data_IF_384795763375
#
_entry.id   IF_384795763375
#
_cell.length_a   1.000
_cell.length_b   1.000
_cell.length_c   1.000
_cell.angle_alpha   90.00
_cell.angle_beta   90.00
_cell.angle_gamma   90.00
#
_symmetry.space_group_name_H-M   'P 1'
#
loop_
_entity.id
_entity.type
_entity.pdbx_description
1 polymer ?
#
# COMPACT_ATOMS: atom_id res chain seq x y z
N UNK A 1 66.79 21.30 50.64
CA UNK A 1 65.60 21.86 50.24
C UNK A 1 64.22 20.98 50.27
N UNK A 2 63.70 20.97 51.47
CA UNK A 2 62.32 20.62 51.41
C UNK A 2 61.71 21.22 51.12
N UNK A 3 60.38 20.94 50.31
CA UNK A 3 59.08 21.78 49.88
C UNK A 3 58.29 21.22 51.37
N UNK A 4 57.88 22.38 51.85
CA UNK A 4 56.87 22.21 52.73
C UNK A 4 55.34 22.05 52.01
N UNK A 5 54.54 21.34 52.18
CA UNK A 5 53.31 21.07 51.54
C UNK A 5 52.36 21.99 52.51
N UNK A 6 51.67 22.93 52.23
CA UNK A 6 50.76 23.43 52.44
C UNK A 6 49.54 22.47 52.59
N UNK A 7 49.06 21.62 53.74
CA UNK A 7 47.69 20.98 53.34
C UNK A 7 46.62 22.16 53.70
N UNK A 8 45.59 22.14 53.23
CA UNK A 8 44.69 23.24 53.01
C UNK A 8 44.05 22.84 54.96
N UNK A 9 43.33 23.60 55.35
CA UNK A 9 42.93 23.49 56.81
C UNK A 9 41.62 23.16 56.53
N UNK A 10 40.84 22.06 57.51
CA UNK A 10 39.70 21.40 57.44
C UNK A 10 38.31 22.26 56.80
N UNK A 11 37.99 23.49 57.73
CA UNK A 11 36.86 23.60 57.12
C UNK A 11 37.00 24.38 55.96
N UNK A 12 38.04 24.70 54.80
CA UNK A 12 38.24 25.13 53.48
C UNK A 12 37.95 24.01 52.64
N UNK A 13 38.54 22.67 53.09
CA UNK A 13 38.13 21.67 52.80
C UNK A 13 36.65 21.34 52.41
N UNK A 14 36.04 21.50 53.75
CA UNK A 14 34.20 21.20 53.47
C UNK A 14 33.54 22.03 53.23
N UNK A 15 33.88 23.42 52.91
CA UNK A 15 33.24 24.34 52.31
C UNK A 15 33.70 24.35 50.44
N UNK A 16 34.89 23.83 49.98
CA UNK A 16 34.95 23.50 48.79
C UNK A 16 33.75 22.31 48.01
N UNK A 17 33.83 21.54 49.16
CA UNK A 17 33.20 20.03 49.33
C UNK A 17 31.38 20.66 49.09
N UNK A 18 31.28 21.29 50.15
CA UNK A 18 30.13 21.74 49.94
C UNK A 18 29.40 22.71 48.58
N UNK A 19 30.10 23.66 48.36
CA UNK A 19 30.12 24.00 46.50
C UNK A 19 30.23 23.63 46.12
N UNK A 20 31.09 22.21 45.63
CA UNK A 20 31.06 21.21 44.49
C UNK A 20 29.79 20.68 44.28
N UNK A 21 29.40 20.00 45.94
CA UNK A 21 28.06 19.27 46.08
C UNK A 21 26.56 19.91 45.70
N UNK A 22 26.54 21.24 45.63
CA UNK A 22 25.24 22.00 45.63
C UNK A 22 26.05 22.58 44.10
N UNK A 23 27.16 23.09 43.28
CA UNK A 23 26.93 22.89 41.75
C UNK A 23 26.73 21.45 40.86
N UNK A 24 27.05 20.76 41.68
CA UNK A 24 26.64 19.25 41.25
C UNK A 24 25.57 18.87 41.11
N UNK A 25 24.91 18.88 42.61
CA UNK A 25 22.94 18.20 42.43
C UNK A 25 22.43 19.07 41.88
N UNK A 26 22.68 20.86 41.38
CA UNK A 26 21.50 22.23 40.69
C UNK A 26 21.36 21.78 39.01
N UNK A 27 22.36 20.76 38.52
CA UNK A 27 22.93 20.58 37.18
C UNK A 27 22.46 19.60 36.70
N UNK A 28 21.84 18.49 38.11
CA UNK A 28 21.38 17.26 37.40
C UNK A 28 19.82 17.31 37.11
N UNK A 29 18.81 18.10 37.96
CA UNK A 29 17.50 18.22 37.57
C UNK A 29 16.84 19.04 36.41
N UNK A 30 18.24 20.03 35.85
CA UNK A 30 17.71 20.62 34.39
C UNK A 30 17.95 20.14 33.15
N UNK A 31 18.00 19.08 32.54
CA UNK A 31 18.06 18.38 31.51
C UNK A 31 17.15 17.30 31.28
N UNK A 32 16.02 16.91 31.31
CA UNK A 32 15.81 16.20 30.26
C UNK A 32 13.79 16.38 30.61
N UNK A 33 13.35 17.50 30.52
CA UNK A 33 11.71 17.46 30.27
C UNK A 33 11.92 16.91 28.50
N UNK A 34 12.42 16.36 27.99
CA UNK A 34 11.79 16.24 26.47
C UNK A 34 10.33 16.39 26.01
N UNK A 35 10.15 17.78 25.53
CA UNK A 35 8.62 18.05 25.12
C UNK A 35 8.28 16.52 24.97
N UNK A 36 7.26 16.04 25.33
CA UNK A 36 6.93 15.25 24.45
C UNK A 36 5.10 15.22 24.38
N UNK A 37 5.65 15.07 22.28
CA UNK A 37 4.08 15.85 21.89
C UNK A 37 3.34 14.48 22.65
N UNK A 38 1.89 14.52 22.29
CA UNK A 38 0.86 13.98 22.56
C UNK A 38 0.77 12.96 21.34
N UNK A 39 0.85 11.47 21.74
CA UNK A 39 1.47 10.55 20.75
C UNK A 39 -0.13 10.25 19.90
N UNK A 40 0.12 9.61 18.94
CA UNK A 40 -1.20 9.37 18.16
C UNK A 40 -0.78 8.45 17.30
N UNK A 41 -1.41 7.62 16.93
CA UNK A 41 -1.37 6.93 15.30
C UNK A 41 -2.27 7.34 14.60
N UNK A 42 -1.93 7.77 13.29
CA UNK A 42 -2.35 8.37 12.05
C UNK A 42 -2.33 6.74 11.02
N UNK A 43 -3.59 6.47 10.70
CA UNK A 43 -4.04 5.33 9.51
C UNK A 43 -4.13 6.33 7.89
N UNK A 44 -4.37 5.63 6.95
CA UNK A 44 -4.44 5.78 5.63
C UNK A 44 -4.66 4.57 5.40
N UNK A 45 -5.99 4.32 4.24
CA UNK A 45 -7.18 5.38 4.32
C UNK A 45 -7.50 4.98 5.56
N UNK A 46 -8.71 5.88 5.91
CA UNK A 46 -9.18 5.70 7.27
C UNK A 46 -10.67 5.23 6.77
N UNK A 47 -11.10 5.38 6.10
CA UNK A 47 -12.18 4.45 5.48
C UNK A 47 -11.95 4.22 3.91
N UNK A 48 -12.40 2.54 4.08
CA UNK A 48 -12.01 1.83 2.63
C UNK A 48 -13.13 1.22 2.11
N UNK A 49 -13.21 0.85 0.76
CA UNK A 49 -14.19 -0.19 -0.22
C UNK A 49 -13.88 -0.43 -0.51
N UNK A 50 -13.69 -2.30 -0.73
CA UNK A 50 -12.93 -3.40 -1.66
C UNK A 50 -14.22 -4.33 -1.68
N UNK A 51 -13.61 -5.11 -3.18
CA UNK A 51 -14.61 -5.98 -3.44
C UNK A 51 -14.48 -7.45 -2.74
N UNK A 52 -15.30 -8.43 -2.85
CA UNK A 52 -14.81 -9.98 -1.81
C UNK A 52 -13.90 -10.24 -2.72
N UNK A 53 -12.93 -10.78 -2.01
CA UNK A 53 -11.71 -12.07 -2.68
C UNK A 53 -10.68 -10.67 -3.08
N UNK A 54 -10.77 -9.22 -2.60
CA UNK A 54 -9.94 -8.29 -2.98
C UNK A 54 -9.22 -7.66 -1.89
N UNK A 55 -7.96 -7.26 -2.03
CA UNK A 55 -7.79 -6.36 -0.69
C UNK A 55 -7.18 -5.06 -0.69
N UNK A 56 -6.67 -4.60 0.26
CA UNK A 56 -5.98 -2.76 0.43
C UNK A 56 -5.19 -2.85 1.58
N UNK A 57 -4.07 -1.95 0.81
CA UNK A 57 -2.89 -1.89 1.77
C UNK A 57 -3.48 -0.25 3.13
N UNK A 58 -3.07 -0.45 4.19
CA UNK A 58 -3.00 0.60 5.30
C UNK A 58 -1.57 0.99 5.46
N UNK A 59 -1.45 2.36 5.46
CA UNK A 59 0.19 2.72 6.02
C UNK A 59 -0.51 3.68 6.98
N UNK A 60 0.38 3.13 8.56
CA UNK A 60 0.20 3.79 9.40
C UNK A 60 1.52 4.34 10.32
N UNK A 61 1.64 5.43 11.18
CA UNK A 61 2.80 6.18 11.54
C UNK A 61 2.44 6.34 12.84
N UNK A 62 3.33 6.27 14.17
CA UNK A 62 3.25 6.94 15.15
C UNK A 62 3.54 8.36 14.92
N UNK A 63 2.79 9.52 15.18
CA UNK A 63 3.40 10.92 15.31
C UNK A 63 3.44 11.23 16.57
N UNK A 64 4.24 12.08 16.96
CA UNK A 64 4.82 12.27 18.52
C UNK A 64 5.32 11.59 18.83
N UNK A 65 5.92 10.48 18.16
CA UNK A 65 6.88 9.58 19.04
C UNK A 65 8.26 9.44 18.57
N UNK A 66 9.02 8.46 18.75
CA UNK A 66 10.85 8.04 18.83
C UNK A 66 10.60 7.78 17.03
N UNK A 67 9.87 7.74 16.28
CA UNK A 67 10.09 6.87 14.86
C UNK A 67 11.14 5.49 14.77
N UNK A 68 10.89 5.15 15.34
CA UNK A 68 11.50 3.82 15.84
C UNK A 68 10.41 2.49 16.35
N UNK A 69 9.08 2.74 17.02
CA UNK A 69 8.30 2.38 17.68
C UNK A 69 7.19 1.73 16.47
N UNK A 70 7.07 0.52 16.39
CA UNK A 70 6.61 -0.26 15.13
C UNK A 70 4.91 -0.15 15.18
N UNK A 71 4.54 -0.35 14.19
CA UNK A 71 3.11 -0.32 13.93
C UNK A 71 2.77 -1.67 14.17
N UNK A 72 1.37 -2.54 15.01
CA UNK A 72 1.24 -4.01 14.63
C UNK A 72 -0.47 -3.34 14.91
N UNK A 73 -0.60 -4.48 13.80
CA UNK A 73 -2.30 -4.36 12.89
C UNK A 73 -2.69 -5.81 13.54
N UNK A 74 -4.58 -5.58 13.66
CA UNK A 74 -5.25 -6.33 13.77
C UNK A 74 -6.57 -6.11 13.38
N UNK A 75 -7.46 -7.00 12.98
CA UNK A 75 -8.52 -6.84 12.67
C UNK A 75 -9.83 -7.36 13.41
N UNK A 76 -10.78 -6.69 13.08
CA UNK A 76 -12.37 -7.41 13.63
C UNK A 76 -13.18 -6.82 13.15
N UNK A 77 -14.02 -8.50 13.31
CA UNK A 77 -14.83 -9.27 11.98
C UNK A 77 -14.21 -10.00 10.72
N UNK A 78 -14.83 -9.98 9.68
CA UNK A 78 -14.44 -10.56 8.73
C UNK A 78 -12.96 -10.49 8.04
N UNK A 79 -12.33 -11.02 7.78
CA UNK A 79 -11.81 -11.30 6.60
C UNK A 79 -9.47 -11.24 7.59
N UNK A 80 -8.57 -11.06 7.38
CA UNK A 80 -7.50 -10.76 8.05
C UNK A 80 -6.41 -9.35 7.89
N UNK A 81 -5.91 -9.15 8.75
CA UNK A 81 -4.72 -8.21 8.13
C UNK A 81 -3.00 -8.67 8.15
N UNK A 82 -2.22 -8.68 7.39
CA UNK A 82 -0.89 -8.82 7.16
C UNK A 82 -0.04 -8.35 8.89
N UNK A 83 0.76 -8.87 8.78
CA UNK A 83 2.02 -7.58 9.50
C UNK A 83 2.43 -6.37 9.18
N UNK A 84 2.14 -6.32 7.43
CA UNK A 84 2.66 -5.00 6.58
C UNK A 84 1.27 -4.48 6.66
N UNK A 85 0.05 -4.91 7.09
CA UNK A 85 -0.64 -3.79 6.81
C UNK A 85 -1.86 -4.09 6.24
N UNK A 86 -1.65 -4.92 5.21
CA UNK A 86 -2.60 -5.56 3.84
C UNK A 86 -3.65 -6.33 4.82
N UNK A 87 -4.75 -5.76 4.49
CA UNK A 87 -6.36 -6.11 4.80
C UNK A 87 -6.66 -6.81 3.72
N UNK A 88 -7.19 -8.31 3.30
CA UNK A 88 -7.77 -8.98 2.64
C UNK A 88 -9.13 -9.19 2.88
N UNK A 89 -9.97 -9.12 2.14
CA UNK A 89 -11.43 -9.31 2.31
C UNK A 89 -11.99 -10.74 2.00
N UNK A 90 -12.91 -11.74 2.88
CA UNK A 90 -12.97 -12.89 2.13
C UNK A 90 -13.87 -12.80 0.93
N UNK A 91 -13.48 -14.06 0.35
CA UNK A 91 -13.94 -14.53 -1.21
C UNK A 91 -15.49 -13.81 -1.61
N UNK A 92 -16.53 -14.14 -0.17
CA UNK A 92 -17.70 -13.79 -0.11
C UNK A 92 -18.63 -12.88 0.67
N UNK A 93 -19.40 -12.34 1.32
CA UNK A 93 -20.05 -11.67 1.87
C UNK A 93 -19.88 -10.09 1.67
N UNK A 94 -20.18 -9.29 2.30
CA UNK A 94 -20.19 -7.89 2.74
C UNK A 94 -20.49 -7.25 3.64
N UNK A 95 -20.24 -8.00 4.77
CA UNK A 95 -19.69 -7.58 5.89
C UNK A 95 -18.59 -6.55 5.93
N UNK A 96 -19.08 -5.34 6.60
CA UNK A 96 -17.99 -4.59 6.87
C UNK A 96 -17.32 -5.12 8.05
N UNK A 97 -15.14 -4.77 8.13
CA UNK A 97 -14.42 -4.42 8.92
C UNK A 97 -14.00 -3.84 9.44
N UNK A 98 -13.35 -3.66 11.05
CA UNK A 98 -12.42 -2.66 10.92
C UNK A 98 -10.89 -3.12 11.57
N UNK A 99 -10.20 -2.34 10.86
CA UNK A 99 -8.30 -2.19 10.72
C UNK A 99 -8.22 -1.63 12.14
N UNK A 100 -7.02 -2.39 12.95
CA UNK A 100 -6.61 -1.65 13.88
C UNK A 100 -5.05 -1.41 13.63
N UNK A 101 -4.47 -0.02 14.09
CA UNK A 101 -3.32 0.13 14.06
C UNK A 101 -2.87 0.53 15.17
N UNK A 102 -2.06 -0.26 16.12
CA UNK A 102 -1.13 -0.35 17.24
C UNK A 102 0.13 0.11 17.83
N UNK A 103 0.65 1.42 17.69
CA UNK A 103 1.88 1.65 18.10
C UNK A 103 2.23 2.20 19.81
N UNK A 104 3.06 1.29 20.20
CA UNK A 104 3.23 1.26 21.92
C UNK A 104 1.58 1.21 22.49
N UNK A 105 1.17 2.38 23.33
CA UNK A 105 -0.15 2.33 23.85
C UNK A 105 -1.30 3.11 23.54
N UNK A 106 -1.07 3.62 22.06
CA UNK A 106 -1.81 4.81 21.14
C UNK A 106 -2.37 3.10 20.42
N UNK A 107 -3.59 3.96 19.55
CA UNK A 107 -4.21 3.13 18.48
C UNK A 107 -4.90 3.65 17.90
N UNK A 108 -5.32 3.73 16.63
CA UNK A 108 -6.73 4.31 15.71
C UNK A 108 -6.78 3.28 14.86
N UNK A 109 -8.27 3.36 14.54
CA UNK A 109 -8.46 2.22 13.40
C UNK A 109 -9.28 2.93 12.11
N UNK A 110 -9.41 1.95 11.09
CA UNK A 110 -10.03 2.49 9.84
C UNK A 110 -11.14 1.25 9.57
N UNK A 111 -12.12 2.08 8.87
CA UNK A 111 -13.52 1.37 8.68
C UNK A 111 -12.97 0.63 6.98
N UNK A 112 -13.23 -0.76 6.92
CA UNK A 112 -13.25 -1.40 5.54
C UNK A 112 -14.82 -2.11 5.03
N UNK A 113 -15.41 -1.44 4.38
CA UNK A 113 -16.71 -1.92 3.69
C UNK A 113 -16.41 -3.14 2.40
N UNK A 114 -16.98 -4.29 2.65
CA UNK A 114 -17.06 -5.29 1.35
C UNK A 114 -18.20 -4.79 0.73
N UNK A 115 -18.09 -4.41 -0.41
CA UNK A 115 -18.96 -3.89 -1.40
C UNK A 115 -19.64 -5.23 -2.17
N UNK A 116 -20.88 -5.19 -2.68
CA UNK A 116 -21.40 -5.67 -3.66
C UNK A 116 -20.93 -5.08 -5.16
N UNK A 117 -20.78 -6.05 -6.19
CA UNK A 117 -20.65 -5.19 -7.24
C UNK A 117 -21.69 -4.24 -7.40
N UNK A 118 -21.53 -2.95 -8.09
CA UNK A 118 -21.91 -1.77 -8.39
C UNK A 118 -23.37 -2.11 -9.51
N UNK A 119 -23.39 -3.21 -9.93
CA UNK A 119 -24.43 -3.27 -10.88
C UNK A 119 -24.31 -2.92 -12.05
N UNK A 120 -25.86 -2.98 -12.72
CA UNK A 120 -25.77 -2.03 -14.04
C UNK A 120 -25.52 -0.83 -14.19
N UNK A 121 -24.43 -0.15 -13.75
CA UNK A 121 -24.08 1.53 -13.58
C UNK A 121 -23.02 1.87 -14.44
N UNK A 122 -22.63 3.04 -14.88
CA UNK A 122 -21.72 3.49 -15.73
C UNK A 122 -20.27 3.71 -15.08
N UNK A 123 -19.56 2.73 -14.89
CA UNK A 123 -18.25 2.62 -13.96
C UNK A 123 -17.22 3.84 -14.69
N UNK A 124 -16.16 4.18 -13.65
CA UNK A 124 -15.08 4.57 -13.74
C UNK A 124 -13.96 3.37 -13.52
N UNK A 125 -12.95 3.53 -14.29
CA UNK A 125 -11.81 2.28 -13.71
C UNK A 125 -10.70 3.06 -13.36
N UNK A 126 -10.06 3.52 -12.52
CA UNK A 126 -9.07 4.18 -12.18
C UNK A 126 -7.65 3.08 -12.08
N UNK A 127 -6.48 3.02 -12.51
CA UNK A 127 -5.48 2.44 -12.32
C UNK A 127 -4.17 3.03 -11.07
N UNK A 128 -4.22 2.59 -10.12
CA UNK A 128 -3.37 3.01 -8.94
C UNK A 128 -1.91 2.66 -9.01
N UNK A 129 -0.65 3.06 -9.73
CA UNK A 129 0.38 2.82 -9.86
C UNK A 129 1.13 2.60 -8.04
N UNK A 130 1.15 3.00 -7.52
CA UNK A 130 1.32 3.56 -5.92
C UNK A 130 0.79 2.37 -4.70
N UNK A 131 -0.67 1.86 -5.33
CA UNK A 131 -1.77 1.39 -4.51
C UNK A 131 -1.70 -0.27 -5.28
N UNK A 132 -1.43 -0.40 -6.30
CA UNK A 132 -1.31 -2.01 -6.51
C UNK A 132 -3.14 -2.31 -6.86
N UNK A 133 -3.68 -1.80 -7.40
CA UNK A 133 -5.15 -1.87 -7.59
C UNK A 133 -5.67 -0.71 -8.53
N UNK A 134 -7.23 -1.48 -8.60
CA UNK A 134 -7.88 -0.49 -9.56
C UNK A 134 -9.20 0.09 -8.42
N UNK A 135 -9.21 1.68 -8.69
CA UNK A 135 -10.11 2.24 -8.06
C UNK A 135 -11.43 2.20 -8.88
N UNK A 136 -12.36 1.76 -8.68
CA UNK A 136 -13.53 1.72 -9.18
C UNK A 136 -14.64 2.89 -8.36
N UNK A 137 -15.53 3.90 -9.59
CA UNK A 137 -15.61 4.95 -9.47
C UNK A 137 -17.57 4.55 -10.17
N UNK A 138 -18.00 4.90 -9.52
CA UNK A 138 -19.51 5.29 -9.77
C UNK A 138 -19.02 6.48 -10.96
N UNK A 139 -19.23 6.64 -12.70
CA UNK A 139 -19.08 7.71 -12.99
C UNK A 139 -20.10 8.75 -12.72
N UNK A 140 -21.50 8.56 -12.37
CA UNK A 140 -22.13 9.65 -11.90
C UNK A 140 -22.09 10.64 -11.14
N UNK A 141 -21.77 9.77 -9.84
CA UNK A 141 -21.62 10.90 -8.53
C UNK A 141 -19.64 11.02 -8.56
N UNK A 142 -18.79 10.14 -8.26
CA UNK A 142 -17.54 9.55 -8.59
C UNK A 142 -17.45 8.93 -7.23
N UNK A 143 -18.54 8.83 -6.57
CA UNK A 143 -18.52 8.30 -5.38
C UNK A 143 -17.38 7.06 -5.40
N UNK A 144 -16.46 6.46 -4.84
CA UNK A 144 -15.67 4.99 -4.80
C UNK A 144 -16.88 3.65 -4.94
N UNK A 145 -17.08 3.18 -5.31
CA UNK A 145 -17.74 1.89 -5.52
C UNK A 145 -16.49 0.66 -4.44
N UNK A 146 -15.50 0.89 -4.66
CA UNK A 146 -14.78 -0.51 -4.39
C UNK A 146 -13.14 -0.08 -4.88
N UNK A 147 -12.65 -1.20 -4.48
CA UNK A 147 -11.59 -1.27 -4.58
C UNK A 147 -10.91 -2.79 -5.06
N UNK A 148 -10.06 -2.87 -6.42
CA UNK A 148 -9.50 -4.26 -6.82
C UNK A 148 -7.79 -4.18 -6.61
N UNK A 149 -7.54 -5.39 -5.78
CA UNK A 149 -6.26 -5.17 -5.57
C UNK A 149 -5.69 -5.90 -6.85
N UNK A 150 -4.43 -5.35 -7.26
CA UNK A 150 -3.99 -6.05 -8.26
C UNK A 150 -2.31 -6.69 -8.04
N UNK A 151 -1.70 -7.95 -8.08
CA UNK A 151 -0.81 -8.18 -7.81
C UNK A 151 0.35 -7.75 -7.78
N UNK A 152 0.47 -6.86 -8.73
CA UNK A 152 1.54 -6.12 -9.15
C UNK A 152 0.91 -4.55 -9.60
N UNK A 153 1.85 -3.64 -9.77
CA UNK A 153 1.55 -2.33 -10.39
C UNK A 153 1.03 -1.90 -11.38
N UNK A 154 -0.60 -1.38 -11.43
CA UNK A 154 -1.75 -1.69 -11.80
C UNK A 154 -1.34 -0.38 -13.23
N UNK A 155 -1.35 -0.49 -14.28
CA UNK A 155 -1.35 0.00 -15.63
C UNK A 155 -1.93 0.75 -16.49
N UNK A 156 -2.42 0.76 -17.81
CA UNK A 156 -3.37 0.80 -18.66
C UNK A 156 -4.68 -0.43 -18.83
N UNK A 157 -5.11 0.34 -18.80
CA UNK A 157 -6.60 -0.44 -18.95
C UNK A 157 -7.57 -0.13 -20.36
N UNK A 158 -7.97 -1.88 -20.59
CA UNK A 158 -8.89 -2.08 -21.92
C UNK A 158 -10.31 -2.27 -21.46
N UNK A 159 -11.34 -1.36 -21.88
CA UNK A 159 -12.50 -2.05 -22.03
C UNK A 159 -13.56 -2.74 -22.73
N UNK A 160 -13.75 -3.83 -22.72
CA UNK A 160 -14.58 -4.52 -23.33
C UNK A 160 -16.09 -4.66 -23.11
N UNK A 161 -17.01 -3.58 -23.37
CA UNK A 161 -18.04 -2.99 -22.86
C UNK A 161 -19.08 -3.86 -23.27
N UNK A 162 -18.74 -4.64 -24.24
CA UNK A 162 -19.92 -5.71 -24.65
C UNK A 162 -19.91 -6.86 -23.95
N UNK A 163 -18.25 -7.29 -23.54
CA UNK A 163 -18.44 -9.06 -22.73
C UNK A 163 -18.22 -8.16 -21.15
N UNK A 164 -18.57 -6.73 -20.97
CA UNK A 164 -18.36 -6.31 -19.35
C UNK A 164 -17.15 -6.77 -18.90
N UNK A 165 -16.28 -6.70 -19.26
CA UNK A 165 -15.05 -7.48 -18.99
C UNK A 165 -13.64 -5.87 -19.29
N UNK A 166 -12.09 -5.83 -18.28
CA UNK A 166 -11.83 -5.01 -18.57
C UNK A 166 -10.53 -5.83 -18.03
N UNK A 167 -9.58 -5.45 -19.39
CA UNK A 167 -8.23 -5.96 -19.11
C UNK A 167 -7.46 -4.95 -18.09
N UNK A 168 -6.46 -5.55 -17.57
CA UNK A 168 -5.71 -4.46 -17.11
C UNK A 168 -4.08 -4.76 -17.14
N UNK A 169 -3.14 -4.14 -17.43
CA UNK A 169 -1.72 -3.99 -17.49
C UNK A 169 -1.03 -4.09 -16.27
N UNK A 170 0.17 -4.78 -16.09
CA UNK A 170 0.58 -5.10 -14.37
C UNK A 170 2.04 -5.42 -14.72
N UNK A 171 3.04 -5.57 -14.24
CA UNK A 171 4.56 -5.76 -14.17
C UNK A 171 4.32 -7.20 -14.13
N UNK A 172 4.72 -7.82 -15.26
CA UNK A 172 4.70 -9.62 -15.38
C UNK A 172 3.51 -9.50 -15.89
N UNK A 173 2.25 -9.50 -15.36
CA UNK A 173 1.24 -9.82 -15.81
C UNK A 173 -0.22 -9.01 -16.50
N UNK A 174 -1.14 -9.71 -17.24
CA UNK A 174 -2.53 -8.70 -16.92
C UNK A 174 -3.23 -9.68 -16.39
N UNK A 175 -4.33 -8.47 -15.80
CA UNK A 175 -5.54 -8.83 -15.28
C UNK A 175 -6.59 -8.71 -15.84
N UNK A 176 -7.81 -9.93 -15.82
CA UNK A 176 -8.97 -9.66 -16.33
C UNK A 176 -9.80 -8.93 -15.36
N UNK A 177 -11.22 -8.47 -15.19
CA UNK A 177 -11.88 -7.36 -14.22
C UNK A 177 -13.41 -8.16 -15.24
N UNK A 178 -14.31 -8.63 -14.36
CA UNK A 178 -15.55 -9.13 -14.55
C UNK A 178 -16.18 -7.96 -14.26
N UNK A 179 -16.77 -7.07 -15.02
CA UNK A 179 -17.44 -6.06 -14.59
C UNK A 179 -18.66 -5.85 -13.96
N UNK A 180 -19.18 -7.42 -13.98
CA UNK A 180 -20.54 -7.53 -13.36
C UNK A 180 -20.48 -8.11 -11.79
N UNK A 181 -19.12 -8.95 -11.53
CA UNK A 181 -19.35 -9.42 -10.39
C UNK A 181 -17.95 -9.00 -9.55
N UNK A 182 -17.07 -8.06 -10.31
CA UNK A 182 -15.69 -7.71 -9.93
C UNK A 182 -14.62 -8.88 -9.30
N UNK A 183 -14.98 -9.80 -9.59
CA UNK A 183 -13.72 -10.69 -9.80
C UNK A 183 -12.79 -10.58 -10.61
N UNK A 184 -11.50 -10.80 -10.21
CA UNK A 184 -10.68 -10.19 -11.13
C UNK A 184 -9.96 -11.84 -11.04
N UNK A 185 -8.79 -11.64 -12.14
CA UNK A 185 -8.54 -13.16 -12.59
C UNK A 185 -6.81 -12.30 -13.44
N UNK A 186 -5.70 -13.32 -12.95
CA UNK A 186 -4.89 -13.16 -13.22
C UNK A 186 -3.81 -13.79 -14.20
N UNK A 187 -3.09 -13.60 -15.36
CA UNK A 187 -2.27 -14.40 -16.22
C UNK A 187 -1.84 -15.23 -15.52
N UNK A 188 -0.98 -15.65 -16.16
CA UNK A 188 0.49 -16.64 -16.00
C UNK A 188 1.59 -15.67 -16.07
N UNK A 189 2.31 -15.18 -15.23
CA UNK A 189 3.21 -14.43 -15.34
C UNK A 189 4.37 -14.44 -16.24
N UNK A 190 4.93 -13.50 -16.87
CA UNK A 190 5.99 -13.69 -18.17
C UNK A 190 7.00 -12.65 -17.51
N UNK A 191 7.80 -13.66 -16.90
CA UNK A 191 8.96 -12.73 -15.79
C UNK A 191 9.60 -11.68 -16.87
N UNK A 192 10.38 -10.56 -16.02
CA UNK A 192 11.04 -9.46 -17.13
C UNK A 192 9.99 -8.70 -17.65
N UNK A 193 8.95 -9.01 -18.07
CA UNK A 193 7.95 -8.11 -18.54
C UNK A 193 7.41 -7.18 -18.04
N UNK A 194 7.19 -5.76 -18.30
CA UNK A 194 6.31 -4.48 -17.69
C UNK A 194 5.54 -3.88 -18.73
N UNK A 195 4.10 -4.62 -18.52
CA UNK A 195 3.08 -4.34 -19.41
C UNK A 195 2.80 -2.95 -18.89
N UNK A 196 2.42 -2.18 -19.88
CA UNK A 196 2.33 -0.54 -19.87
C UNK A 196 0.67 -0.26 -20.58
N UNK A 197 0.47 -0.43 -21.60
CA UNK A 197 -0.73 0.27 -22.36
C UNK A 197 -1.52 -0.93 -22.63
N UNK A 198 -2.85 -0.82 -22.48
CA UNK A 198 -3.44 -1.98 -23.21
C UNK A 198 -4.81 -1.82 -23.63
N UNK A 199 -4.70 -2.25 -24.95
CA UNK A 199 -6.14 -1.61 -25.82
C UNK A 199 -7.06 -3.09 -26.01
N UNK A 200 -8.48 -2.65 -26.31
CA UNK A 200 -9.01 -3.83 -26.82
C UNK A 200 -9.02 -4.05 -28.26
N UNK A 201 -9.05 -5.42 -29.04
CA UNK A 201 -8.50 -5.62 -30.13
C UNK A 201 -10.24 -6.00 -30.43
N UNK A 202 -10.54 -6.69 -31.85
CA UNK A 202 -11.70 -7.45 -32.71
C UNK A 202 -11.27 -8.57 -32.06
N UNK A 203 -12.80 -9.37 -32.37
CA UNK A 203 -13.10 -10.62 -31.71
C UNK A 203 -12.99 -11.34 -30.39
N UNK A 204 -12.67 -10.34 -29.29
CA UNK A 204 -12.47 -10.75 -28.21
C UNK A 204 -11.30 -10.52 -27.47
N UNK A 205 -10.05 -10.07 -28.04
CA UNK A 205 -9.01 -9.97 -28.46
C UNK A 205 -8.31 -8.98 -27.27
N UNK A 206 -7.20 -8.87 -26.50
CA UNK A 206 -6.70 -7.40 -25.88
C UNK A 206 -5.37 -7.75 -26.28
N UNK A 207 -4.82 -6.54 -26.62
CA UNK A 207 -3.52 -6.29 -26.37
C UNK A 207 -2.73 -5.73 -25.36
N UNK A 208 -1.57 -6.00 -24.96
CA UNK A 208 -0.61 -4.74 -23.93
C UNK A 208 0.76 -5.05 -24.42
N UNK A 209 1.39 -3.40 -24.48
CA UNK A 209 2.70 -3.60 -24.72
C UNK A 209 3.59 -3.78 -23.10
N UNK A 210 4.78 -4.39 -23.87
CA UNK A 210 5.77 -4.67 -22.65
C UNK A 210 7.02 -3.46 -22.86
N UNK A 211 7.04 -2.55 -22.15
CA UNK A 211 8.15 -1.53 -22.03
C UNK A 211 9.37 -1.77 -21.52
N UNK A 212 9.76 -3.30 -21.38
CA UNK A 212 11.09 -4.01 -21.39
C UNK A 212 11.51 -4.84 -22.50
N UNK A 213 11.03 -4.80 -23.41
CA UNK A 213 10.95 -5.63 -24.81
C UNK A 213 11.95 -5.15 -25.66
N UNK A 214 13.41 -5.72 -26.18
CA UNK A 214 14.32 -5.52 -26.57
C UNK A 214 13.95 -5.67 -27.88
N UNK A 215 14.77 -5.00 -28.66
CA UNK A 215 14.26 -5.07 -30.21
C UNK A 215 14.54 -6.62 -30.83
N UNK A 216 13.01 -6.68 -31.30
CA UNK A 216 13.05 -8.06 -32.11
C UNK A 216 12.54 -9.18 -31.24
N UNK A 217 12.37 -9.01 -30.08
CA UNK A 217 12.00 -9.68 -28.81
C UNK A 217 9.78 -9.17 -29.00
N UNK A 218 8.76 -9.62 -28.54
CA UNK A 218 7.68 -9.93 -28.18
C UNK A 218 7.36 -8.76 -27.57
N UNK A 219 7.01 -7.84 -27.95
CA UNK A 219 7.19 -5.91 -27.43
C UNK A 219 5.42 -6.00 -27.09
N UNK A 220 4.35 -6.21 -27.92
CA UNK A 220 3.07 -6.17 -28.03
C UNK A 220 2.64 -7.75 -27.66
N UNK A 221 1.89 -8.14 -27.07
CA UNK A 221 1.44 -9.44 -26.52
C UNK A 221 -0.16 -9.61 -26.58
N UNK A 222 -1.24 -10.25 -27.89
CA UNK A 222 -2.29 -10.77 -27.41
C UNK A 222 -2.42 -11.31 -26.52
N UNK A 223 -3.80 -11.20 -25.61
CA UNK A 223 -4.63 -11.75 -24.93
C UNK A 223 -5.80 -12.06 -25.15
N UNK A 224 -6.48 -13.69 -25.39
CA UNK A 224 -8.13 -13.40 -24.86
C UNK A 224 -8.36 -13.76 -22.99
N UNK A 225 -9.89 -13.83 -23.13
CA UNK A 225 -9.71 -14.16 -21.47
C UNK A 225 -10.69 -15.45 -21.52
N UNK A 226 -9.88 -16.24 -21.10
CA UNK A 226 -10.02 -17.76 -20.78
C UNK A 226 -10.96 -18.30 -20.06
N UNK A 227 -11.22 -19.98 -20.28
CA UNK A 227 -12.69 -20.03 -19.52
C UNK A 227 -12.84 -20.24 -18.46
N UNK A 228 -11.85 -20.47 -17.57
CA UNK A 228 -11.49 -19.50 -16.00
C UNK A 228 -11.82 -17.80 -15.61
N UNK A 229 -11.72 -17.25 -16.77
CA UNK A 229 -11.88 -15.64 -16.66
C UNK A 229 -10.38 -15.19 -16.89
N UNK A 230 -9.36 -15.93 -16.72
CA UNK A 230 -7.79 -15.58 -16.66
C UNK A 230 -7.53 -15.27 -18.17
N UNK A 231 -6.91 -14.08 -18.12
CA UNK A 231 -6.12 -13.95 -19.12
C UNK A 231 -5.17 -14.80 -20.10
N UNK A 232 -5.14 -15.34 -21.57
CA UNK A 232 -4.30 -15.80 -21.67
C UNK A 232 -3.48 -15.74 -23.28
N UNK A 233 -2.06 -15.81 -23.16
CA UNK A 233 -1.51 -15.14 -24.41
C UNK A 233 -1.80 -15.90 -25.44
N UNK A 234 -2.36 -15.08 -25.81
CA UNK A 234 -2.22 -15.97 -27.90
C UNK A 234 -1.82 -15.71 -28.96
N UNK A 235 -0.87 -15.03 -28.89
CA UNK A 235 -0.16 -14.41 -29.77
C UNK A 235 1.15 -12.87 -29.08
N UNK A 236 1.99 -12.61 -30.32
CA UNK A 236 2.78 -11.36 -30.21
C UNK A 236 2.91 -10.49 -31.38
N UNK A 237 3.36 -9.43 -31.44
CA UNK A 237 4.47 -8.71 -32.63
C UNK A 237 5.40 -8.57 -31.92
N UNK A 238 6.51 -8.46 -32.77
CA UNK A 238 8.13 -7.65 -32.50
C UNK A 238 7.68 -6.11 -32.05
N UNK A 239 8.79 -6.35 -30.91
CA UNK A 239 9.16 -4.69 -30.70
C UNK A 239 9.64 -4.45 -32.01
N UNK A 240 9.76 -3.16 -31.98
CA UNK A 240 10.33 -1.78 -33.05
C UNK A 240 11.62 -1.63 -32.58
N UNK A 241 12.37 -0.56 -33.25
CA UNK A 241 14.22 0.09 -33.15
C UNK A 241 13.98 0.89 -31.97
N UNK A 242 12.41 1.36 -31.52
CA UNK A 242 12.36 2.64 -30.32
C UNK A 242 11.79 1.88 -29.04
N UNK A 243 12.26 2.08 -28.05
CA UNK A 243 11.27 1.73 -26.96
C UNK A 243 10.39 2.52 -26.95
N UNK A 244 9.58 3.75 -27.66
CA UNK A 244 8.55 4.09 -28.15
C UNK A 244 7.75 3.51 -28.78
N UNK A 245 7.94 2.55 -29.79
CA UNK A 245 7.18 2.30 -31.42
C UNK A 245 7.86 1.57 -31.86
#
# INVERSE_FOLDING_TARGET
MRRRSAALKPPVLIALLAIAALLGTGITLYAQHRLALPQRVEIVPADAAVFPGSSIAFNARLVGGDGKTPVRWSVVGPGHVSASGVYSAPAGGTESAIVVARAGDVSTAARVRVTAPPGDIPLLLIACYDGNGVDVRDLSSLARAGMLSAPDDAAGIAVDPLRRLALVAAKERVMAIDLRTMALATSVPKPGARFDQAVRLAGGYFAATDNNASKGSPGVLFFRIGANGAPEAAGSAIAGETPEG
#
